data_IF_742747636657
#
_entry.id   IF_742747636657
#
_cell.length_a   1.000
_cell.length_b   1.000
_cell.length_c   1.000
_cell.angle_alpha   90.00
_cell.angle_beta   90.00
_cell.angle_gamma   90.00
#
_symmetry.space_group_name_H-M   'P 1'
#
loop_
_entity.id
_entity.type
_entity.pdbx_description
1 polymer ?
#
# COMPACT_ATOMS: atom_id res chain seq x y z
N UNK A 1 19.18 10.15 8.24
CA UNK A 1 18.48 11.42 6.82
C UNK A 1 18.45 10.79 5.56
N UNK A 2 19.56 9.62 5.16
CA UNK A 2 19.28 9.31 3.59
C UNK A 2 17.88 8.41 3.17
N UNK A 3 17.64 8.22 4.61
CA UNK A 3 16.31 6.48 4.02
C UNK A 3 15.28 7.60 4.47
N UNK A 4 15.48 8.23 5.17
CA UNK A 4 13.74 9.25 5.58
C UNK A 4 13.76 10.11 3.84
N UNK A 5 14.48 10.08 2.99
CA UNK A 5 14.25 10.70 1.90
C UNK A 5 13.85 10.11 1.13
N UNK A 6 14.54 8.90 0.76
CA UNK A 6 14.08 7.67 -0.49
C UNK A 6 12.56 7.26 0.29
N UNK A 7 11.82 7.48 1.66
CA UNK A 7 10.82 6.95 1.97
C UNK A 7 9.60 8.37 1.48
N UNK A 8 9.83 9.34 1.89
CA UNK A 8 9.09 10.33 1.24
C UNK A 8 9.31 10.12 -0.71
N UNK A 9 10.39 9.75 -1.07
CA UNK A 9 10.17 9.73 -2.42
C UNK A 9 9.19 8.80 -3.19
N UNK A 10 9.22 7.34 -2.19
CA UNK A 10 7.94 6.52 -2.35
C UNK A 10 6.95 6.83 -2.30
N UNK A 11 6.66 7.36 -1.47
CA UNK A 11 5.03 8.07 -0.91
C UNK A 11 4.73 9.02 -1.83
N UNK A 12 5.48 10.17 -2.66
CA UNK A 12 5.12 10.96 -3.70
C UNK A 12 4.43 9.45 -4.51
N UNK A 13 5.68 8.50 -4.94
CA UNK A 13 5.62 7.89 -5.81
C UNK A 13 3.65 7.01 -5.77
N UNK A 14 3.35 6.65 -4.20
CA UNK A 14 2.19 5.88 -4.02
C UNK A 14 1.21 6.91 -4.62
N UNK A 15 1.14 8.29 -4.34
CA UNK A 15 -0.13 9.44 -4.09
C UNK A 15 -0.22 9.54 -5.34
N UNK A 16 0.71 9.49 -6.43
CA UNK A 16 0.90 9.40 -7.93
C UNK A 16 -0.26 8.21 -7.99
N UNK A 17 0.29 6.85 -7.82
CA UNK A 17 -0.57 5.77 -8.18
C UNK A 17 -1.85 5.86 -7.65
N UNK A 18 -2.33 6.19 -6.13
CA UNK A 18 -3.52 6.89 -6.05
C UNK A 18 -4.74 7.49 -6.72
N UNK A 19 -3.78 8.82 -7.34
CA UNK A 19 -4.89 9.55 -7.95
C UNK A 19 -4.67 8.84 -9.28
N UNK A 20 -3.89 7.84 -9.76
CA UNK A 20 -4.24 7.18 -11.04
C UNK A 20 -5.10 6.22 -11.19
N UNK A 21 -5.42 5.35 -10.07
CA UNK A 21 -5.97 4.21 -9.82
C UNK A 21 -7.50 4.86 -9.31
N UNK A 22 -7.60 6.25 -8.74
CA UNK A 22 -8.91 6.79 -8.59
C UNK A 22 -9.76 6.90 -9.44
N UNK A 23 -9.09 7.06 -10.88
CA UNK A 23 -9.39 7.41 -12.37
C UNK A 23 -9.23 6.60 -12.94
N UNK A 24 -8.42 5.36 -13.65
CA UNK A 24 -8.43 4.92 -14.45
C UNK A 24 -8.68 3.61 -13.95
N UNK A 25 -8.68 3.22 -13.22
CA UNK A 25 -8.33 1.57 -12.69
C UNK A 25 -7.76 0.46 -13.64
N UNK A 26 -6.66 0.78 -14.63
CA UNK A 26 -6.38 -0.05 -15.06
C UNK A 26 -4.33 0.26 -14.99
N UNK A 27 -4.48 -0.84 -14.64
CA UNK A 27 -2.68 -0.72 -14.18
C UNK A 27 -1.45 -1.15 -15.15
N UNK A 28 -0.86 -0.07 -15.54
CA UNK A 28 0.47 -0.39 -17.03
C UNK A 28 1.68 -1.18 -16.05
N UNK A 29 1.85 -1.88 -17.06
CA UNK A 29 3.17 -3.01 -16.17
C UNK A 29 4.31 -1.92 -16.21
N UNK A 30 4.19 -0.93 -17.02
CA UNK A 30 5.49 0.21 -16.80
C UNK A 30 5.44 0.83 -15.41
N UNK A 31 4.06 1.09 -15.14
CA UNK A 31 3.95 1.40 -13.12
C UNK A 31 4.29 0.34 -12.21
N UNK A 32 3.54 -0.76 -12.37
CA UNK A 32 4.48 -2.25 -11.58
C UNK A 32 6.38 -1.62 -11.39
N UNK A 33 6.60 -1.71 -12.60
CA UNK A 33 8.41 -1.99 -13.13
C UNK A 33 9.05 -0.68 -12.48
N UNK A 34 8.38 0.72 -12.59
CA UNK A 34 8.83 1.66 -11.73
C UNK A 34 8.82 2.00 -10.59
N UNK A 35 7.69 1.11 -9.63
CA UNK A 35 7.48 0.96 -8.33
C UNK A 35 8.91 0.15 -7.59
N UNK A 36 8.65 -1.59 -8.37
CA UNK A 36 9.32 -2.43 -8.41
C UNK A 36 11.44 -1.99 -8.12
N UNK A 37 11.28 -1.07 -8.97
CA UNK A 37 12.85 -0.71 -8.83
C UNK A 37 13.27 0.65 -7.78
N UNK A 38 12.34 1.23 -7.45
CA UNK A 38 12.34 2.14 -6.27
C UNK A 38 11.90 1.75 -4.76
N UNK A 39 11.28 0.64 -4.92
CA UNK A 39 11.55 -0.23 -3.66
C UNK A 39 12.71 -0.67 -3.41
N UNK A 40 13.31 -1.29 -4.58
CA UNK A 40 14.68 -2.21 -3.98
C UNK A 40 15.27 -1.03 -3.59
N UNK A 41 15.79 0.39 -4.27
CA UNK A 41 16.68 1.28 -3.81
C UNK A 41 16.19 1.86 -2.54
N UNK A 42 15.17 1.67 -1.92
CA UNK A 42 14.86 2.01 -0.83
C UNK A 42 15.24 1.03 0.75
N UNK A 43 15.04 -0.61 -0.30
CA UNK A 43 15.59 -1.27 0.31
C UNK A 43 17.11 -1.30 1.02
N UNK A 44 17.40 -1.19 -0.58
CA UNK A 44 18.92 -0.88 -0.23
C UNK A 44 19.78 0.16 0.65
N UNK A 45 18.61 1.35 1.04
CA UNK A 45 19.23 2.28 1.27
C UNK A 45 19.10 2.19 3.03
N UNK A 46 18.04 1.09 3.30
CA UNK A 46 17.60 0.79 4.69
C UNK A 46 18.86 0.24 6.36
N UNK A 47 18.94 0.98 6.83
CA UNK A 47 19.90 0.95 7.81
C UNK A 47 19.52 -0.46 8.51
N UNK A 48 18.67 -1.09 8.83
CA UNK A 48 18.07 -2.26 9.26
C UNK A 48 17.77 -3.36 8.36
N UNK A 49 18.45 -3.58 7.79
CA UNK A 49 18.44 -4.92 6.96
C UNK A 49 18.09 -6.46 7.45
N UNK A 50 17.09 -6.34 8.12
CA UNK A 50 16.91 -7.53 8.34
C UNK A 50 16.30 -8.69 7.82
N UNK A 51 16.13 -9.35 7.44
CA UNK A 51 15.50 -10.78 6.47
C UNK A 51 14.55 -11.04 6.78
N UNK A 52 14.27 -10.75 8.34
CA UNK A 52 12.93 -10.94 8.44
C UNK A 52 12.08 -10.51 8.52
N UNK A 53 12.50 -9.11 8.44
CA UNK A 53 11.43 -7.93 8.93
C UNK A 53 11.04 -7.48 7.06
N UNK A 54 12.04 -7.60 6.21
CA UNK A 54 11.56 -7.91 5.03
C UNK A 54 10.70 -9.02 4.49
N UNK A 55 10.84 -10.11 5.10
CA UNK A 55 10.03 -11.41 4.74
C UNK A 55 8.86 -10.84 5.30
N UNK A 56 8.67 -10.46 6.59
CA UNK A 56 7.14 -10.33 7.56
C UNK A 56 6.08 -8.91 6.47
N UNK A 57 7.24 -8.03 5.73
CA UNK A 57 6.91 -7.28 5.28
C UNK A 57 6.30 -7.46 4.08
N UNK A 58 6.62 -8.94 3.51
CA UNK A 58 5.69 -8.96 2.15
C UNK A 58 4.78 -10.02 2.51
N UNK A 59 4.54 -10.26 3.46
CA UNK A 59 3.45 -11.50 3.91
C UNK A 59 1.76 -10.71 3.52
N UNK A 60 1.76 -9.21 4.11
CA UNK A 60 0.08 -8.58 3.84
C UNK A 60 0.28 -8.59 2.10
N UNK A 61 1.10 -8.08 1.49
CA UNK A 61 0.75 -8.20 0.07
C UNK A 61 0.54 -9.20 -0.67
N UNK A 62 1.65 -10.59 -0.26
CA UNK A 62 1.46 -11.93 -0.54
C UNK A 62 -0.29 -12.49 -0.35
N UNK A 63 -0.27 -12.35 0.88
CA UNK A 63 -1.93 -12.62 1.22
C UNK A 63 -3.15 -11.66 0.44
N UNK A 64 -2.55 -10.41 -0.30
CA UNK A 64 -3.60 -9.69 -0.76
C UNK A 64 -3.80 -10.22 -2.41
N UNK A 65 -2.59 -10.68 -2.53
CA UNK A 65 -2.23 -10.89 -4.00
C UNK A 65 -2.87 -12.24 -4.58
N UNK A 66 -2.67 -13.44 -3.35
CA UNK A 66 -3.54 -14.80 -3.18
C UNK A 66 -4.97 -14.21 -3.22
N UNK A 67 -5.46 -13.42 -2.47
CA UNK A 67 -7.13 -13.31 -2.66
C UNK A 67 -7.31 -12.89 -3.50
N UNK A 68 -6.81 -11.81 -4.29
CA UNK A 68 -7.14 -11.00 -5.64
C UNK A 68 -7.11 -12.19 -6.99
N UNK A 69 -6.14 -13.44 -6.81
CA UNK A 69 -6.14 -14.08 -7.63
C UNK A 69 -7.84 -15.26 -7.54
N UNK A 70 -7.69 -15.41 -6.33
CA UNK A 70 -9.02 -16.44 -6.19
C UNK A 70 -10.42 -15.97 -6.06
N UNK A 71 -10.60 -14.57 -5.76
CA UNK A 71 -11.70 -13.67 -5.74
C UNK A 71 -12.17 -13.64 -7.35
N UNK A 72 -11.67 -13.83 -8.75
CA UNK A 72 -11.67 -13.26 -9.92
C UNK A 72 -11.43 -11.67 -9.64
N UNK A 73 -10.32 -11.27 -9.54
CA UNK A 73 -10.25 -9.43 -9.30
C UNK A 73 -11.08 -9.12 -8.66
N UNK A 74 -11.75 -9.33 -7.71
CA UNK A 74 -12.91 -8.26 -6.68
C UNK A 74 -11.70 -7.57 -6.21
N UNK A 75 -10.41 -8.02 -5.73
CA UNK A 75 -9.88 -7.54 -4.90
C UNK A 75 -8.73 -7.03 -6.70
N UNK A 76 -8.50 -5.85 -7.11
CA UNK A 76 -7.72 -5.16 -7.80
C UNK A 76 -5.88 -6.30 -7.75
N UNK A 77 -5.70 -6.93 -8.69
CA UNK A 77 -4.24 -7.28 -8.43
C UNK A 77 -3.24 -6.42 -7.90
N UNK A 78 -3.56 -5.00 -9.21
CA UNK A 78 -2.36 -3.99 -9.43
C UNK A 78 -2.58 -3.22 -7.59
N UNK A 79 -3.27 -3.31 -6.72
CA UNK A 79 -3.37 -3.18 -5.19
C UNK A 79 -2.86 -3.74 -4.52
N UNK A 80 -2.51 -5.62 -4.96
CA UNK A 80 -2.10 -6.31 -4.20
C UNK A 80 -0.21 -6.24 -4.92
N UNK A 81 -0.45 -6.25 -5.35
CA UNK A 81 1.06 -5.92 -5.85
C UNK A 81 1.83 -4.24 -5.15
N UNK A 82 1.06 -3.45 -5.23
CA UNK A 82 1.47 -1.99 -4.64
C UNK A 82 1.58 -2.48 -3.20
N UNK A 83 1.21 -3.59 -2.51
CA UNK A 83 0.85 -3.67 -1.04
C UNK A 83 2.21 -4.51 -1.14
N UNK A 84 2.69 -5.55 -1.75
CA UNK A 84 4.35 -5.97 -2.12
C UNK A 84 4.81 -4.80 -2.03
N UNK A 85 5.32 -4.27 -3.13
CA UNK A 85 6.17 -2.88 -2.80
C UNK A 85 6.20 -2.09 -1.89
N UNK A 86 5.20 -1.70 -0.91
CA UNK A 86 5.33 -1.47 0.33
C UNK A 86 5.91 -1.93 1.17
N UNK A 87 5.39 -3.35 1.32
CA UNK A 87 6.85 -4.39 1.74
C UNK A 87 8.19 -4.48 1.53
N UNK A 88 8.02 -4.46 0.68
CA UNK A 88 9.86 -4.03 0.15
C UNK A 88 10.23 -2.82 0.35
N UNK A 89 9.73 -1.38 0.35
CA UNK A 89 10.22 -0.31 0.50
C UNK A 89 10.03 0.29 1.91
N UNK A 90 8.97 -0.48 2.86
CA UNK A 90 8.91 -0.16 4.31
C UNK A 90 9.43 -1.20 5.41
N UNK A 91 9.93 -0.80 6.38
CA UNK A 91 9.90 -1.70 7.20
C UNK A 91 8.41 -2.60 7.50
N UNK A 92 8.61 -3.81 8.57
CA UNK A 92 7.08 -4.58 8.72
C UNK A 92 6.39 -3.72 9.52
N UNK A 93 6.82 -2.41 10.41
CA UNK A 93 5.85 -2.50 11.36
C UNK A 93 4.86 -1.16 10.73
N UNK A 94 5.63 -0.67 10.10
CA UNK A 94 5.15 0.69 9.01
C UNK A 94 4.25 -0.06 7.79
N UNK A 95 4.54 -1.35 7.63
CA UNK A 95 3.77 -1.64 6.59
C UNK A 95 2.39 -2.87 7.68
N UNK A 96 2.51 -2.78 8.66
CA UNK A 96 1.39 -3.48 9.40
C UNK A 96 0.27 -2.36 10.05
N UNK A 97 0.62 -1.59 10.39
CA UNK A 97 0.29 -0.10 10.50
C UNK A 97 -0.83 0.11 9.13
N UNK A 98 0.38 0.43 8.04
CA UNK A 98 -0.34 0.99 6.15
C UNK A 98 -1.26 -0.09 6.23
N UNK A 99 -1.33 -0.97 6.41
CA UNK A 99 -2.76 -2.39 5.57
C UNK A 99 -3.19 -2.11 7.11
N UNK A 100 -3.51 -1.99 8.10
CA UNK A 100 -4.45 -1.97 9.20
C UNK A 100 -5.73 -0.55 9.11
N UNK A 101 -4.66 0.34 8.19
CA UNK A 101 -5.53 1.97 8.31
C UNK A 101 -5.99 1.35 7.26
N UNK A 102 -5.44 0.90 6.20
CA UNK A 102 -5.61 0.53 4.57
C UNK A 102 -7.65 -0.09 4.83
N UNK A 103 -7.19 -1.06 5.66
CA UNK A 103 -8.34 -2.02 5.98
C UNK A 103 -10.09 -1.37 6.65
N UNK A 104 -8.93 -0.53 7.57
CA UNK A 104 -10.22 0.06 8.49
C UNK A 104 -10.68 1.64 7.45
N UNK A 105 -9.77 1.95 6.83
CA UNK A 105 -10.50 3.19 5.92
C UNK A 105 -11.67 2.13 5.19
N UNK A 106 -11.50 1.02 4.36
CA UNK A 106 -12.02 0.71 2.68
C UNK A 106 -13.15 -0.02 3.95
N UNK A 107 -13.04 0.05 5.02
CA UNK A 107 -14.10 -0.91 5.81
C UNK A 107 -15.03 0.10 6.11
N UNK A 108 -14.92 1.50 6.41
CA UNK A 108 -15.57 2.48 7.07
C UNK A 108 -16.39 3.06 5.96
N UNK A 109 -15.24 3.33 3.84
CA UNK A 109 -16.16 3.93 3.38
C UNK A 109 -17.00 2.93 2.74
N UNK A 110 -16.80 1.54 2.83
CA UNK A 110 -17.63 0.50 2.28
C UNK A 110 -19.05 0.53 2.85
N UNK A 111 -19.03 0.76 4.50
CA UNK A 111 -19.78 0.96 5.76
C UNK A 111 -20.95 1.64 4.60
N UNK A 112 -20.55 3.27 4.62
CA UNK A 112 -21.07 4.61 4.68
C UNK A 112 -21.21 4.57 3.08
N UNK A 113 -21.22 3.67 2.12
CA UNK A 113 -21.51 3.39 0.96
C UNK A 113 -22.88 2.24 0.93
N UNK A 114 -23.07 1.45 1.66
CA UNK A 114 -23.96 0.46 1.54
C UNK A 114 -25.10 1.26 2.74
N UNK A 115 -24.72 1.78 3.68
CA UNK A 115 -26.12 2.52 4.45
C UNK A 115 -26.92 3.67 3.73
N UNK A 116 -25.70 4.27 2.43
CA UNK A 116 -26.10 5.39 1.89
C UNK A 116 -27.24 4.65 0.50
N UNK A 117 -27.15 3.36 0.29
CA UNK A 117 -27.48 2.41 -0.78
C UNK A 117 -26.78 2.65 -2.30
N UNK A 118 -25.52 3.41 -2.37
CA UNK A 118 -25.03 3.97 -3.25
C UNK A 118 -23.86 2.83 -4.22
N UNK A 119 -23.43 2.03 -2.90
CA UNK A 119 -22.78 1.17 -3.71
C UNK A 119 -23.60 -0.23 -3.39
N UNK A 120 -23.38 -0.99 -5.16
CA UNK A 120 -24.26 -2.91 -5.21
C UNK A 120 -22.82 -3.68 -4.83
N UNK A 121 -22.97 -4.94 -4.52
CA UNK A 121 -22.14 -5.98 -4.41
C UNK A 121 -21.34 -6.04 -5.39
N UNK A 122 -21.16 -5.03 -6.82
CA UNK A 122 -19.97 -4.98 -7.76
C UNK A 122 -19.17 -3.90 -8.18
N UNK A 123 -19.58 -2.94 -6.76
CA UNK A 123 -18.71 -1.76 -6.75
C UNK A 123 -17.43 -2.05 -6.69
N UNK A 124 -16.26 -2.22 -7.20
CA UNK A 124 -14.58 -2.57 -6.85
C UNK A 124 -13.97 -1.25 -6.06
N UNK A 125 -13.74 -1.31 -5.55
CA UNK A 125 -12.98 0.32 -4.56
C UNK A 125 -11.23 0.22 -4.94
N UNK A 126 -10.97 0.49 -5.33
CA UNK A 126 -9.42 1.01 -5.20
C UNK A 126 -8.89 1.24 -3.97
N UNK A 127 -7.99 0.26 -3.69
CA UNK A 127 -7.38 0.39 -2.24
C UNK A 127 -6.26 0.98 -2.08
N UNK A 128 -5.74 1.33 -3.49
CA UNK A 128 -4.11 1.67 -3.24
C UNK A 128 -4.08 3.57 -2.42
N UNK A 129 -5.50 3.51 -2.62
CA UNK A 129 -5.78 5.55 -1.71
C UNK A 129 -5.64 5.44 -0.07
N UNK A 130 -5.97 4.15 0.48
CA UNK A 130 -6.27 3.67 1.44
C UNK A 130 -4.89 3.58 1.90
N UNK A 131 -4.12 2.09 1.20
CA UNK A 131 -2.96 2.15 1.48
C UNK A 131 -1.65 2.95 2.20
N UNK A 132 -1.62 4.24 0.93
CA UNK A 132 -1.31 5.79 0.58
C UNK A 132 -1.30 5.99 2.18
N UNK A 133 -2.84 6.28 2.60
CA UNK A 133 -2.91 6.90 3.82
C UNK A 133 -2.83 5.82 4.92
N UNK A 134 -2.54 4.77 5.10
CA UNK A 134 -1.69 3.88 5.87
C UNK A 134 -0.49 4.17 6.08
N UNK A 135 0.21 4.71 4.65
CA UNK A 135 1.78 4.79 4.78
C UNK A 135 1.79 6.24 5.29
N UNK A 136 1.05 6.91 4.62
CA UNK A 136 1.58 8.46 5.77
C UNK A 136 1.12 8.75 6.87
N UNK A 137 -0.18 7.81 7.83
CA UNK A 137 -0.07 7.58 9.34
C UNK A 137 1.42 7.15 10.03
N UNK A 138 1.89 5.54 9.54
CA UNK A 138 2.54 5.10 10.01
C UNK A 138 3.95 6.38 9.68
N UNK A 139 4.18 6.94 9.02
CA UNK A 139 5.62 7.71 8.78
C UNK A 139 5.20 9.16 9.58
N UNK A 140 3.95 9.44 9.98
CA UNK A 140 3.80 10.65 11.03
C UNK A 140 3.81 10.09 12.61
N UNK A 141 3.31 8.91 12.94
CA UNK A 141 3.41 8.16 13.67
C UNK A 141 4.54 8.48 14.37
N UNK A 142 5.51 7.65 13.38
CA UNK A 142 7.09 7.41 13.60
C UNK A 142 7.45 9.28 14.40
N UNK A 143 7.37 10.22 13.90
CA UNK A 143 7.82 11.08 14.31
C UNK A 143 6.96 11.46 15.64
N UNK A 144 6.16 11.38 16.68
CA UNK A 144 5.18 11.73 17.37
C UNK A 144 5.48 11.06 18.34
N UNK A 145 6.04 9.76 18.49
CA UNK A 145 6.49 8.93 19.36
C UNK A 145 7.92 9.01 20.05
N UNK A 146 8.95 10.26 19.48
CA UNK A 146 10.52 10.95 19.90
C UNK A 146 9.78 12.04 20.19
N UNK A 147 8.90 12.52 20.70
CA UNK A 147 8.66 13.47 21.69
C UNK A 147 8.60 13.24 23.23
#
# INVERSE_FOLDING_TARGET
MWSVNMYIVFLIYLIILSAIDARKREFSMFFCIAGFLLAVICLWSRPDKEWLSILFGLIPGAMLLIVAVLTEEKIGIGDAVVALLIGLAYPFEKVFVAVMVAFLGAFLVSLVLIVLKKAGRKTQMAFVPFLTMGVLCAMIGDKVLYV
#
